data_IF_600090662110
#
_entry.id   IF_600090662110
#
_cell.length_a   1.000
_cell.length_b   1.000
_cell.length_c   1.000
_cell.angle_alpha   90.00
_cell.angle_beta   90.00
_cell.angle_gamma   90.00
#
_symmetry.space_group_name_H-M   'P 1'
#
loop_
_entity.id
_entity.type
_entity.pdbx_description
1 polymer ?
#
# COMPACT_ATOMS: atom_id res chain seq x y z
N UNK A 1 -22.88 -9.25 -2.32
CA UNK A 1 -22.05 -9.99 -2.97
C UNK A 1 -20.45 -9.06 -3.06
N UNK A 2 -21.14 -7.72 -3.51
CA UNK A 2 -19.64 -6.75 -3.68
C UNK A 2 -19.52 -6.51 -2.08
N UNK A 3 -20.25 -5.86 -1.39
CA UNK A 3 -19.76 -5.55 -0.34
C UNK A 3 -19.20 -6.80 1.00
N UNK A 4 -19.92 -8.49 0.70
CA UNK A 4 -19.66 -9.31 1.26
C UNK A 4 -17.64 -9.37 0.95
N UNK A 5 -17.40 -9.43 -0.38
CA UNK A 5 -16.16 -9.97 -0.97
C UNK A 5 -15.53 -8.81 -0.99
N UNK A 6 -15.97 -7.89 -0.99
CA UNK A 6 -14.78 -6.37 -0.15
C UNK A 6 -14.08 -6.73 1.32
N UNK A 7 -15.40 -7.03 2.03
CA UNK A 7 -15.18 -6.73 3.57
C UNK A 7 -14.13 -8.05 3.52
N UNK A 8 -14.45 -9.27 3.42
CA UNK A 8 -13.83 -10.74 3.49
C UNK A 8 -11.95 -10.40 2.70
N UNK A 9 -11.70 -9.48 1.30
CA UNK A 9 -11.00 -9.81 1.07
C UNK A 9 -10.26 -8.58 1.93
N UNK A 10 -10.61 -7.47 2.15
CA UNK A 10 -9.82 -6.12 2.97
C UNK A 10 -9.93 -7.15 4.29
N UNK A 11 -10.16 -7.62 5.02
CA UNK A 11 -9.86 -7.91 6.23
C UNK A 11 -9.21 -9.14 6.19
N UNK A 12 -9.34 -10.05 5.68
CA UNK A 12 -8.31 -11.42 5.04
C UNK A 12 -6.65 -10.49 4.84
N UNK A 13 -7.09 -9.72 3.88
CA UNK A 13 -5.61 -9.11 3.83
C UNK A 13 -4.71 -8.11 4.69
N UNK A 14 -6.08 -7.23 5.60
CA UNK A 14 -5.17 -6.91 6.84
C UNK A 14 -5.23 -7.51 8.16
N UNK A 15 -5.52 -8.63 7.86
CA UNK A 15 -5.13 -9.57 9.62
C UNK A 15 -3.99 -10.52 8.75
N UNK A 16 -3.51 -10.45 7.74
CA UNK A 16 -2.53 -11.52 7.67
C UNK A 16 -0.93 -11.23 9.05
N UNK A 17 -1.13 -10.15 8.89
CA UNK A 17 -0.05 -9.54 9.97
C UNK A 17 0.32 -9.91 11.37
N UNK A 18 -1.27 -10.43 11.36
CA UNK A 18 -2.04 -10.32 13.22
C UNK A 18 -2.22 -11.92 13.15
N UNK A 19 -2.68 -12.38 12.40
CA UNK A 19 -3.47 -13.55 12.58
C UNK A 19 -2.31 -15.17 11.50
N UNK A 20 -1.24 -14.33 11.01
CA UNK A 20 -0.62 -15.56 10.19
C UNK A 20 -1.11 -15.71 9.41
N UNK A 21 -0.72 -15.78 7.95
CA UNK A 21 -0.34 -16.12 6.68
C UNK A 21 -1.42 -17.80 6.52
N UNK A 22 -0.43 -19.09 7.13
CA UNK A 22 -1.09 -19.94 7.11
C UNK A 22 -0.93 -20.31 8.68
N UNK A 23 -0.05 -20.41 9.18
CA UNK A 23 0.19 -20.91 10.25
C UNK A 23 -0.39 -19.75 11.60
N UNK A 24 -1.33 -20.28 12.43
CA UNK A 24 -2.18 -18.87 13.13
C UNK A 24 -1.44 -18.77 14.48
N UNK A 25 -1.02 -17.52 14.21
CA UNK A 25 -0.41 -16.59 15.52
C UNK A 25 -1.33 -16.80 16.76
N UNK A 26 -0.96 -16.48 18.04
CA UNK A 26 -1.25 -16.42 19.48
C UNK A 26 -2.50 -15.10 19.23
N UNK A 27 -2.51 -14.34 18.34
CA UNK A 27 -3.82 -13.21 18.55
C UNK A 27 -4.81 -13.92 17.77
N UNK A 28 -4.75 -14.95 16.94
CA UNK A 28 -6.16 -15.30 15.97
C UNK A 28 -7.23 -15.75 16.85
N UNK A 29 -8.00 -15.18 16.44
CA UNK A 29 -9.46 -15.51 17.08
C UNK A 29 -9.86 -17.03 16.96
N UNK A 30 -10.11 -17.22 15.65
CA UNK A 30 -10.86 -18.88 15.32
C UNK A 30 -9.65 -19.46 14.32
N UNK A 31 -9.82 -20.48 13.96
CA UNK A 31 -8.74 -21.54 12.87
C UNK A 31 -9.89 -22.05 12.03
N UNK A 32 -9.33 -22.13 10.73
CA UNK A 32 -10.21 -22.87 9.95
C UNK A 32 -9.85 -24.24 9.37
N UNK A 33 -10.03 -25.24 9.80
CA UNK A 33 -9.41 -26.58 9.75
C UNK A 33 -7.64 -26.65 9.90
N UNK A 34 -7.55 -25.66 11.07
CA UNK A 34 -6.08 -25.88 11.76
C UNK A 34 -5.36 -25.23 11.01
N UNK A 35 -5.63 -23.55 9.98
CA UNK A 35 -5.22 -22.75 9.44
C UNK A 35 -5.60 -21.70 10.06
N UNK A 36 -4.63 -20.36 9.58
CA UNK A 36 -5.27 -19.31 9.79
C UNK A 36 -6.39 -18.84 9.15
N UNK A 37 -7.33 -17.94 9.36
CA UNK A 37 -8.45 -17.30 8.68
C UNK A 37 -8.20 -16.67 7.55
N UNK A 38 -7.20 -15.52 7.75
CA UNK A 38 -6.51 -14.83 7.20
C UNK A 38 -6.73 -14.83 5.43
N UNK A 39 -6.18 -15.79 5.47
CA UNK A 39 -6.03 -16.31 3.75
C UNK A 39 -7.01 -16.80 3.24
N UNK A 40 -7.83 -17.83 4.20
CA UNK A 40 -9.16 -18.15 3.13
C UNK A 40 -9.94 -17.10 2.89
N UNK A 41 -9.91 -16.44 3.87
CA UNK A 41 -11.23 -15.37 4.24
C UNK A 41 -10.59 -14.48 2.63
N UNK A 42 -9.07 -13.69 2.40
CA UNK A 42 -8.83 -13.18 1.09
C UNK A 42 -9.25 -13.79 0.26
N UNK A 43 -8.92 -15.31 0.15
CA UNK A 43 -9.03 -15.74 -1.12
C UNK A 43 -10.70 -15.58 -1.72
N UNK A 44 -11.62 -16.85 -0.54
CA UNK A 44 -12.44 -16.04 -0.74
C UNK A 44 -13.86 -14.57 -1.28
N UNK A 45 -12.93 -13.96 -0.78
CA UNK A 45 -13.49 -12.69 -0.73
C UNK A 45 -13.28 -11.98 -1.97
N UNK A 46 -11.65 -12.41 -2.77
CA UNK A 46 -11.41 -12.21 -4.43
C UNK A 46 -12.23 -13.15 -4.80
N UNK A 47 -12.36 -14.46 -4.92
CA UNK A 47 -13.41 -15.18 -5.88
C UNK A 47 -14.82 -14.60 -5.84
N UNK A 48 -15.36 -13.81 -4.73
CA UNK A 48 -16.77 -13.43 -5.04
C UNK A 48 -16.79 -12.14 -5.69
N UNK A 49 -15.35 -11.39 -5.64
CA UNK A 49 -15.20 -9.96 -6.36
C UNK A 49 -15.21 -10.47 -7.78
N UNK A 50 -14.11 -11.49 -8.06
CA UNK A 50 -14.27 -12.44 -9.48
C UNK A 50 -15.15 -12.88 -9.99
N UNK A 51 -16.00 -13.16 -9.20
CA UNK A 51 -17.65 -13.34 -9.82
C UNK A 51 -18.77 -12.12 -9.69
N UNK A 52 -18.03 -11.29 -9.05
CA UNK A 52 -18.95 -9.82 -9.45
C UNK A 52 -18.92 -9.33 -10.52
N UNK A 53 -18.04 -9.43 -11.23
CA UNK A 53 -17.43 -9.22 -12.72
C UNK A 53 -18.41 -9.69 -13.90
N UNK A 54 -18.99 -10.73 -14.10
CA UNK A 54 -19.31 -11.33 -15.26
C UNK A 54 -21.03 -11.06 -14.24
N UNK A 55 -21.44 -10.76 -13.09
CA UNK A 55 -22.66 -10.43 -12.32
C UNK A 55 -23.29 -9.50 -13.17
N UNK A 56 -22.11 -8.25 -12.81
CA UNK A 56 -22.50 -6.73 -12.82
C UNK A 56 -22.64 -6.67 -14.50
N UNK A 57 -21.83 -7.48 -15.42
CA UNK A 57 -21.78 -7.49 -16.92
C UNK A 57 -23.53 -7.38 -17.35
N UNK A 58 -24.37 -8.92 -16.67
CA UNK A 58 -25.71 -9.11 -16.76
C UNK A 58 -26.77 -7.83 -16.43
N UNK A 59 -26.19 -7.61 -15.24
CA UNK A 59 -27.27 -6.82 -14.76
C UNK A 59 -26.98 -5.25 -15.23
N UNK A 60 -26.14 -4.55 -16.10
CA UNK A 60 -25.51 -3.80 -16.66
C UNK A 60 -26.64 -3.82 -17.76
N UNK A 61 -26.45 -5.18 -18.83
CA UNK A 61 -27.24 -5.43 -19.87
C UNK A 61 -29.20 -5.59 -20.00
N UNK A 62 -29.50 -5.94 -18.57
CA UNK A 62 -30.53 -5.87 -18.11
C UNK A 62 -31.44 -4.55 -18.00
N UNK A 63 -30.50 -4.08 -16.97
CA UNK A 63 -30.75 -2.56 -15.97
C UNK A 63 -30.62 -1.43 -16.38
N UNK A 64 -29.85 -1.15 -17.53
CA UNK A 64 -28.93 -0.09 -17.59
C UNK A 64 -27.98 0.69 -16.73
N UNK A 65 -28.20 0.04 -15.58
CA UNK A 65 -27.03 0.28 -14.08
C UNK A 65 -26.59 -0.67 -13.72
N UNK A 66 -25.60 -0.43 -13.44
CA UNK A 66 -24.04 -1.61 -12.25
C UNK A 66 -23.43 -0.33 -11.69
N UNK A 67 -22.99 -1.19 -10.57
CA UNK A 67 -22.45 -0.96 -9.31
C UNK A 67 -20.62 -0.68 -10.03
N UNK A 68 -20.45 -1.58 -10.90
CA UNK A 68 -19.03 -1.34 -11.59
C UNK A 68 -19.34 -1.29 -12.87
N UNK A 69 -19.73 0.00 -13.95
CA UNK A 69 -19.78 0.20 -14.98
C UNK A 69 -18.93 -0.40 -15.86
N UNK A 70 -18.78 -1.50 -17.06
CA UNK A 70 -17.82 -1.76 -17.97
C UNK A 70 -17.00 -0.84 -18.93
N UNK A 71 -17.81 0.60 -19.16
CA UNK A 71 -17.32 1.73 -19.43
C UNK A 71 -15.76 1.42 -18.63
N UNK A 72 -16.31 2.16 -17.12
CA UNK A 72 -14.77 1.79 -16.32
C UNK A 72 -13.71 0.57 -16.21
N UNK A 73 -13.77 -0.08 -16.69
CA UNK A 73 -12.99 -1.27 -16.70
C UNK A 73 -12.34 -1.49 -18.00
N UNK A 74 -13.30 -0.60 -19.65
CA UNK A 74 -12.67 -0.61 -20.68
C UNK A 74 -11.64 0.68 -20.81
N UNK A 75 -11.63 1.70 -20.30
CA UNK A 75 -11.04 2.80 -20.64
C UNK A 75 -9.38 2.65 -19.85
N UNK A 76 -8.86 2.31 -20.63
CA UNK A 76 -7.24 2.71 -20.36
C UNK A 76 -7.02 3.97 -19.20
N UNK A 77 -7.44 5.02 -19.14
CA UNK A 77 -7.13 6.03 -18.90
C UNK A 77 -7.95 5.81 -17.04
N UNK A 78 -9.11 5.41 -16.69
CA UNK A 78 -9.79 5.50 -15.61
C UNK A 78 -8.82 4.04 -15.46
N UNK A 79 -8.47 3.15 -15.86
CA UNK A 79 -7.72 2.36 -15.17
C UNK A 79 -6.43 2.54 -14.32
N UNK A 80 -5.62 3.49 -15.23
CA UNK A 80 -4.34 4.09 -15.08
C UNK A 80 -5.04 4.87 -13.93
N UNK A 81 -5.85 5.77 -13.90
CA UNK A 81 -5.89 6.10 -12.49
C UNK A 81 -6.25 6.20 -11.10
N UNK A 82 -7.39 4.72 -11.28
CA UNK A 82 -7.29 4.00 -10.10
C UNK A 82 -5.87 2.61 -9.60
N UNK A 83 -5.21 2.49 -10.74
CA UNK A 83 -4.19 1.90 -10.29
C UNK A 83 -3.45 3.14 -9.46
N UNK A 84 -2.83 4.16 -10.17
CA UNK A 84 -2.39 5.31 -9.41
C UNK A 84 -2.57 5.84 -7.89
N UNK A 85 -4.52 5.60 -7.86
CA UNK A 85 -4.65 5.87 -6.83
C UNK A 85 -4.59 4.73 -6.03
N UNK A 86 -4.71 3.34 -5.78
CA UNK A 86 -3.78 2.02 -5.33
C UNK A 86 -3.09 2.20 -4.95
N UNK A 87 -1.74 2.55 -5.96
CA UNK A 87 -0.16 2.63 -5.33
C UNK A 87 -0.07 4.00 -4.23
N UNK A 88 -0.65 5.09 -4.49
CA UNK A 88 -0.51 5.99 -3.48
C UNK A 88 -1.27 5.22 -2.07
N UNK A 89 -2.00 4.64 -1.77
CA UNK A 89 -2.49 4.18 -0.66
C UNK A 89 -2.11 2.95 -0.44
N UNK A 90 -1.23 2.11 -1.06
CA UNK A 90 -0.26 0.83 -0.60
C UNK A 90 1.03 1.83 0.20
N UNK A 91 1.36 3.25 -0.13
CA UNK A 91 2.44 3.79 0.35
C UNK A 91 2.05 4.01 1.91
N UNK A 92 0.73 4.37 1.73
CA UNK A 92 -0.24 4.54 3.41
C UNK A 92 -0.13 2.82 3.96
N UNK A 93 -0.59 2.15 3.34
CA UNK A 93 -0.28 0.86 3.95
C UNK A 93 0.88 0.42 4.43
N UNK A 94 2.23 0.71 3.60
CA UNK A 94 3.31 0.35 3.97
C UNK A 94 4.04 0.96 5.44
N UNK A 95 3.23 2.61 5.54
CA UNK A 95 3.55 3.72 6.43
C UNK A 95 3.22 2.94 7.86
N UNK A 96 1.63 2.35 7.43
CA UNK A 96 0.91 1.76 8.89
C UNK A 96 1.78 0.33 9.57
N UNK A 97 2.08 -0.18 8.69
CA UNK A 97 2.69 -1.65 9.47
C UNK A 97 4.44 -1.48 9.41
N UNK A 98 4.78 -0.43 8.89
CA UNK A 98 6.13 0.07 9.13
C UNK A 98 6.85 0.77 10.30
N UNK A 99 6.43 1.72 10.33
CA UNK A 99 6.66 3.25 10.70
C UNK A 99 6.11 3.56 12.34
N UNK A 100 4.25 3.22 11.97
CA UNK A 100 3.61 3.28 13.41
C UNK A 100 4.11 2.67 14.36
N UNK A 101 4.43 0.87 14.27
CA UNK A 101 4.74 0.12 15.47
C UNK A 101 5.40 0.34 15.93
N UNK A 102 6.89 0.90 14.78
CA UNK A 102 8.69 0.82 14.81
C UNK A 102 8.46 1.94 16.23
N UNK A 103 7.69 3.66 15.91
CA UNK A 103 7.88 4.63 16.69
C UNK A 103 7.30 4.09 17.73
N UNK A 104 5.80 3.76 18.06
CA UNK A 104 5.77 3.41 18.82
C UNK A 104 5.95 2.34 20.34
N UNK A 105 6.50 1.49 19.80
CA UNK A 105 6.75 0.24 20.42
C UNK A 105 8.48 0.15 20.94
N UNK A 106 9.17 0.82 19.84
CA UNK A 106 10.81 0.57 19.78
C UNK A 106 11.08 2.08 20.28
N UNK A 107 10.93 3.19 19.45
CA UNK A 107 11.25 4.60 20.43
C UNK A 107 9.98 5.19 21.10
N UNK A 108 9.07 4.73 21.94
CA UNK A 108 8.06 5.23 22.43
C UNK A 108 7.53 6.14 22.78
N UNK A 109 7.53 6.57 21.50
CA UNK A 109 6.59 8.09 20.70
C UNK A 109 5.03 7.80 21.50
N UNK A 110 5.13 8.82 21.49
CA UNK A 110 3.40 8.98 22.49
C UNK A 110 2.20 9.27 20.72
N UNK A 111 1.39 8.98 21.07
CA UNK A 111 0.30 9.19 20.01
C UNK A 111 -0.04 10.25 19.28
N UNK A 112 0.68 11.27 20.62
CA UNK A 112 0.95 12.83 19.80
C UNK A 112 1.21 13.56 19.04
N UNK A 113 2.97 12.91 19.40
CA UNK A 113 4.12 13.11 18.33
C UNK A 113 3.78 12.20 16.91
N UNK A 114 3.17 10.88 17.14
CA UNK A 114 2.52 10.56 15.66
C UNK A 114 1.61 11.53 15.09
N UNK A 115 0.48 12.31 15.71
CA UNK A 115 0.12 13.46 15.25
C UNK A 115 1.20 14.13 14.20
N UNK A 116 1.97 14.79 15.33
CA UNK A 116 2.34 16.08 14.36
C UNK A 116 3.33 15.20 13.53
N UNK A 117 4.22 13.78 13.22
CA UNK A 117 4.84 13.14 12.58
C UNK A 117 3.89 13.23 11.58
N UNK A 118 2.40 12.71 10.96
CA UNK A 118 2.24 12.41 10.09
C UNK A 118 1.29 13.59 9.49
N UNK A 119 1.53 15.07 9.68
CA UNK A 119 1.78 16.45 9.48
C UNK A 119 2.60 16.70 8.20
N UNK A 120 4.07 15.90 8.70
CA UNK A 120 5.40 15.66 7.92
C UNK A 120 4.91 15.37 6.33
N UNK A 121 3.98 14.20 6.49
CA UNK A 121 3.71 13.89 5.31
C UNK A 121 2.37 14.80 4.28
N UNK A 122 1.20 15.06 5.39
CA UNK A 122 0.01 15.72 5.02
C UNK A 122 0.37 16.78 4.09
N UNK A 123 1.61 17.65 5.49
CA UNK A 123 1.31 19.20 4.21
C UNK A 123 1.97 19.13 2.98
N UNK A 124 3.39 18.51 2.80
CA UNK A 124 3.80 18.71 1.49
C UNK A 124 2.69 17.98 0.61
N UNK A 125 1.88 16.65 1.22
CA UNK A 125 0.97 15.61 -0.31
C UNK A 125 -0.19 17.04 -0.23
N UNK A 126 -0.60 18.16 0.62
CA UNK A 126 -1.64 19.46 0.42
C UNK A 126 -1.20 20.23 -0.25
N UNK A 127 0.25 21.32 -0.39
CA UNK A 127 0.95 21.73 -1.16
C UNK A 127 1.17 21.21 -2.24
N UNK A 128 1.45 19.68 -2.70
CA UNK A 128 1.90 19.38 -4.31
C UNK A 128 0.10 19.01 -4.95
N UNK A 129 -0.27 18.17 -4.06
CA UNK A 129 -2.05 17.95 -4.58
C UNK A 129 -2.49 19.32 -5.53
N UNK A 130 -2.57 20.69 -4.39
CA UNK A 130 -2.90 21.66 -4.92
C UNK A 130 -1.99 22.73 -5.85
N UNK A 131 -0.86 22.32 -5.94
CA UNK A 131 0.23 23.10 -6.86
C UNK A 131 0.69 22.01 -7.90
N UNK A 132 0.56 21.34 -8.46
CA UNK A 132 0.52 20.97 -9.77
C UNK A 132 -0.48 21.28 -10.51
N UNK A 133 -1.93 21.25 -9.92
CA UNK A 133 -3.16 21.67 -11.44
C UNK A 133 -2.65 23.13 -11.74
N UNK A 134 -1.96 23.87 -10.30
CA UNK A 134 -2.43 25.32 -10.29
C UNK A 134 -0.78 26.01 -11.20
N UNK A 135 0.10 25.42 -11.02
CA UNK A 135 1.30 26.12 -11.33
C UNK A 135 1.94 25.08 -12.96
N UNK A 136 1.49 24.00 -12.79
CA UNK A 136 1.37 22.74 -14.27
C UNK A 136 0.24 22.81 -14.86
N UNK A 137 -0.67 23.68 -15.36
CA UNK A 137 -1.68 22.96 -15.70
C UNK A 137 -1.87 22.00 -17.38
N UNK A 138 -0.96 22.36 -17.79
CA UNK A 138 -0.40 22.08 -19.54
C UNK A 138 0.64 20.61 -19.15
N UNK A 139 0.55 20.11 -18.07
CA UNK A 139 1.64 18.87 -17.93
C UNK A 139 1.31 17.78 -18.22
N UNK A 140 2.12 17.26 -19.26
CA UNK A 140 1.59 15.66 -19.11
C UNK A 140 1.38 14.91 -18.37
N UNK A 141 0.09 14.35 -17.82
CA UNK A 141 -0.17 13.77 -16.73
C UNK A 141 0.84 12.41 -16.23
N UNK A 142 1.05 12.00 -17.25
CA UNK A 142 2.03 10.57 -17.34
C UNK A 142 3.09 10.74 -16.83
N UNK A 143 4.00 11.99 -17.09
CA UNK A 143 5.40 12.31 -16.68
C UNK A 143 5.20 12.47 -15.24
N UNK A 144 4.10 13.32 -15.21
CA UNK A 144 3.56 13.60 -13.47
C UNK A 144 3.48 12.47 -12.24
N UNK A 145 2.67 11.65 -12.81
CA UNK A 145 2.63 10.56 -12.40
C UNK A 145 3.57 9.77 -11.87
N UNK A 146 4.48 9.69 -13.03
CA UNK A 146 6.14 9.00 -13.32
C UNK A 146 6.96 9.60 -12.46
N UNK A 147 7.23 11.12 -12.47
CA UNK A 147 7.71 11.48 -11.18
C UNK A 147 7.72 11.55 -9.96
N UNK A 148 5.82 11.50 -9.70
CA UNK A 148 5.56 11.15 -8.26
C UNK A 148 5.73 9.73 -7.67
N UNK A 149 6.04 8.78 -8.73
CA UNK A 149 6.27 7.30 -8.11
C UNK A 149 7.65 7.18 -7.90
N UNK A 150 8.62 7.88 -9.09
CA UNK A 150 9.98 8.15 -8.48
C UNK A 150 10.45 9.20 -7.13
N UNK A 151 9.78 9.93 -6.83
CA UNK A 151 10.02 10.59 -5.58
C UNK A 151 9.69 10.06 -4.33
N UNK A 152 8.24 9.37 -4.70
CA UNK A 152 7.81 8.51 -3.00
C UNK A 152 9.13 7.24 -2.98
N UNK A 153 9.44 6.93 -4.01
CA UNK A 153 10.39 5.64 -4.03
C UNK A 153 11.38 5.98 -3.42
N UNK A 154 12.10 7.10 -3.91
CA UNK A 154 13.37 7.90 -3.18
C UNK A 154 12.81 8.13 -1.54
N UNK A 155 12.03 8.35 -1.35
CA UNK A 155 11.53 8.64 -0.09
C UNK A 155 11.81 7.76 0.90
N UNK A 156 12.18 6.43 0.58
CA UNK A 156 12.48 5.39 1.73
C UNK A 156 14.03 5.20 1.99
N UNK A 157 14.62 5.79 1.16
CA UNK A 157 16.04 6.26 1.16
C UNK A 157 16.33 6.54 2.47
N UNK A 158 16.18 7.94 2.81
CA UNK A 158 16.42 8.26 4.06
C UNK A 158 16.07 8.14 5.33
N UNK A 159 14.40 7.22 4.92
CA UNK A 159 13.53 6.44 6.04
C UNK A 159 14.75 5.41 6.40
N UNK A 160 15.08 4.60 5.58
CA UNK A 160 15.69 3.66 6.04
C UNK A 160 17.35 3.49 6.71
N UNK A 161 18.19 4.78 6.44
CA UNK A 161 19.10 5.34 6.68
C UNK A 161 18.94 5.75 8.18
N UNK A 162 17.25 5.96 8.69
CA UNK A 162 17.07 7.20 9.87
C UNK A 162 17.10 5.86 10.69
N UNK A 163 16.82 4.75 10.73
CA UNK A 163 16.73 3.31 11.41
C UNK A 163 18.11 3.15 12.37
N UNK A 164 18.18 3.47 13.94
CA UNK A 164 19.62 3.66 14.32
C UNK A 164 18.81 3.19 15.84
N UNK A 165 18.52 2.07 16.40
CA UNK A 165 17.48 1.69 17.53
C UNK A 165 16.30 2.46 18.03
N UNK A 166 16.33 3.35 18.79
CA UNK A 166 15.48 3.83 19.38
C UNK A 166 15.45 5.51 19.22
N UNK A 167 16.59 6.08 18.74
CA UNK A 167 16.16 7.50 18.17
C UNK A 167 15.78 7.55 16.53
N UNK A 168 15.15 8.33 16.37
CA UNK A 168 14.67 8.76 15.62
C UNK A 168 15.03 10.37 14.76
N UNK A 169 16.10 10.22 13.71
CA UNK A 169 16.82 11.12 13.53
C UNK A 169 16.18 12.28 12.44
N UNK A 170 16.61 13.41 11.91
CA UNK A 170 15.97 14.08 11.12
C UNK A 170 15.55 13.79 9.73
N UNK A 171 16.26 13.04 9.01
CA UNK A 171 16.53 11.90 7.92
C UNK A 171 15.25 11.18 8.10
N UNK A 172 14.18 10.92 9.02
CA UNK A 172 12.89 10.54 9.15
C UNK A 172 11.79 11.48 8.27
N UNK A 173 12.18 12.84 8.80
CA UNK A 173 11.32 13.49 8.40
C UNK A 173 11.39 14.31 7.31
N UNK A 174 12.57 14.09 6.69
CA UNK A 174 13.07 14.63 5.43
C UNK A 174 12.23 13.37 4.29
N UNK A 175 12.13 12.15 4.65
CA UNK A 175 11.89 10.99 4.27
C UNK A 175 10.22 11.11 3.96
N UNK A 176 9.85 11.35 5.16
CA UNK A 176 8.45 11.41 5.08
C UNK A 176 8.12 12.86 4.20
N UNK A 177 8.61 13.90 4.11
CA UNK A 177 7.96 15.09 3.78
C UNK A 177 8.07 14.68 1.99
N UNK A 178 9.68 14.09 1.61
CA UNK A 178 9.38 13.75 0.58
C UNK A 178 8.39 12.69 0.29
N UNK A 179 8.14 11.79 1.03
CA UNK A 179 6.99 10.58 0.62
C UNK A 179 5.72 11.59 0.28
N UNK A 180 5.64 12.29 1.13
CA UNK A 180 4.01 13.39 1.13
C UNK A 180 4.11 14.25 0.02
N UNK A 181 5.33 14.91 -1.10
CA UNK A 181 5.14 15.37 -1.77
C UNK A 181 5.13 14.77 -2.89
N UNK A 182 5.49 13.23 -3.46
CA UNK A 182 5.47 12.35 -4.60
C UNK A 182 3.93 12.02 -3.92
N UNK A 183 3.20 11.82 -3.00
CA UNK A 183 1.77 10.94 -2.89
C UNK A 183 0.74 12.24 -3.50
N UNK A 184 1.49 13.05 -2.96
CA UNK A 184 0.60 14.44 -3.67
C UNK A 184 0.61 15.28 -5.23
N UNK A 185 1.82 14.57 -5.87
CA UNK A 185 1.82 14.70 -7.21
C UNK A 185 1.11 13.55 -7.84
N UNK A 186 1.26 12.45 -7.60
CA UNK A 186 0.44 11.37 -8.09
C UNK A 186 -1.32 11.94 -7.71
N UNK A 187 -1.36 12.16 -6.58
CA UNK A 187 -2.80 12.36 -6.31
C UNK A 187 -3.85 13.12 -6.80
N UNK A 188 -2.81 14.46 -7.40
CA UNK A 188 -3.28 15.58 -8.36
C UNK A 188 -3.89 14.86 -9.39
N UNK A 189 -2.94 13.75 -10.25
CA UNK A 189 -3.31 13.79 -11.63
C UNK A 189 -3.88 12.40 -11.50
N UNK A 190 -4.14 11.34 -10.63
CA UNK A 190 -4.98 10.45 -10.29
C UNK A 190 -6.13 10.27 -10.56
N UNK A 191 -6.74 11.72 -9.68
CA UNK A 191 -8.22 12.14 -9.58
C UNK A 191 -8.49 12.43 -11.09
N UNK A 192 -7.55 13.42 -11.72
CA UNK A 192 -7.84 14.04 -12.68
C UNK A 192 -8.00 13.51 -13.72
N UNK A 193 -7.28 12.63 -13.75
CA UNK A 193 -7.37 11.67 -15.35
C UNK A 193 -8.84 10.67 -15.37
N UNK A 194 -9.08 10.09 -13.72
CA UNK A 194 -10.51 9.60 -13.51
C UNK A 194 -11.44 10.58 -13.74
N UNK A 195 -11.69 11.65 -13.60
CA UNK A 195 -12.43 12.87 -13.37
C UNK A 195 -12.83 13.06 -15.23
N UNK A 196 -11.77 12.95 -15.65
CA UNK A 196 -11.73 13.96 -17.35
C UNK A 196 -12.43 12.54 -18.08
N UNK A 197 -12.21 11.13 -17.95
CA UNK A 197 -12.35 10.47 -18.23
C UNK A 197 -13.61 9.21 -18.14
N UNK A 198 -14.50 9.84 -17.42
CA UNK A 198 -15.48 9.69 -17.04
C UNK A 198 -17.06 10.50 -17.26
N UNK A 199 -18.33 9.63 -17.95
CA UNK A 199 -19.18 10.42 -18.37
C UNK A 199 -19.82 11.30 -17.05
N UNK A 200 -20.40 11.98 -17.28
CA UNK A 200 -21.36 13.29 -16.45
C UNK A 200 -22.34 11.72 -15.67
N UNK A 201 -22.56 10.96 -16.27
CA UNK A 201 -24.19 9.89 -15.80
C UNK A 201 -23.36 8.39 -15.05
N UNK A 202 -21.89 8.62 -15.29
CA UNK A 202 -20.86 7.43 -14.26
C UNK A 202 -20.36 7.98 -13.16
N UNK A 203 -19.98 9.82 -13.16
CA UNK A 203 -19.61 10.50 -12.32
C UNK A 203 -19.80 10.17 -10.38
N UNK A 204 -20.77 10.14 -10.48
CA UNK A 204 -21.33 9.29 -9.06
C UNK A 204 -20.67 8.72 -8.86
N UNK A 205 -20.59 7.54 -9.34
CA UNK A 205 -20.16 5.82 -9.19
C UNK A 205 -18.53 6.01 -8.52
N UNK A 206 -17.86 6.95 -9.78
CA UNK A 206 -16.48 6.67 -9.62
C UNK A 206 -15.93 7.08 -8.35
N UNK A 207 -16.55 7.80 -7.58
CA UNK A 207 -16.30 8.27 -6.39
C UNK A 207 -16.18 7.16 -5.11
N UNK A 208 -17.15 5.85 -5.37
CA UNK A 208 -16.93 4.57 -4.94
C UNK A 208 -15.76 3.67 -5.16
N UNK A 209 -15.40 3.49 -6.24
CA UNK A 209 -14.78 2.97 -6.88
C UNK A 209 -13.13 3.24 -6.58
N UNK A 210 -13.22 4.51 -6.74
CA UNK A 210 -11.74 5.25 -6.41
C UNK A 210 -11.37 4.74 -4.76
N UNK A 211 -12.52 5.17 -4.00
CA UNK A 211 -12.37 5.01 -2.50
C UNK A 211 -11.93 3.29 -2.12
N UNK A 212 -13.20 2.25 -3.15
CA UNK A 212 -12.24 1.10 -3.10
C UNK A 212 -11.21 0.54 -3.38
N UNK A 213 -10.59 0.92 -4.76
CA UNK A 213 -9.13 0.90 -5.15
C UNK A 213 -8.18 1.76 -4.15
N UNK A 214 -8.19 2.44 -3.49
CA UNK A 214 -7.30 3.21 -2.60
C UNK A 214 -7.59 1.85 -1.12
N UNK A 215 -8.59 1.65 -0.30
CA UNK A 215 -8.79 0.61 0.14
C UNK A 215 -7.96 -0.50 0.12
N UNK A 216 -7.92 -1.26 -1.64
CA UNK A 216 -7.42 -2.27 -1.46
C UNK A 216 -5.96 -1.85 -1.32
N UNK A 217 -5.34 -1.03 -2.34
CA UNK A 217 -3.59 -0.47 -2.36
C UNK A 217 -3.78 -1.00 -1.07
N UNK A 218 -4.30 0.14 0.14
CA UNK A 218 -3.78 0.32 1.28
C UNK A 218 -3.52 -1.14 2.25
N UNK A 219 -4.90 -2.14 1.98
CA UNK A 219 -4.66 -3.50 2.59
C UNK A 219 -3.51 -4.31 2.31
N UNK A 220 -3.26 -4.15 0.45
CA UNK A 220 -2.34 -5.06 0.05
C UNK A 220 -0.96 -4.64 0.79
N UNK A 221 -0.56 -3.03 0.64
CA UNK A 221 0.68 -2.59 1.40
C UNK A 221 0.53 -3.03 2.85
N UNK A 222 -0.46 -3.32 3.79
CA UNK A 222 -0.18 -3.73 4.70
C UNK A 222 0.39 -5.13 4.74
N UNK A 223 -0.38 -5.94 4.23
CA UNK A 223 -0.22 -7.72 3.71
C UNK A 223 0.80 -7.80 2.98
N UNK A 224 0.85 -7.43 2.43
CA UNK A 224 2.44 -7.38 1.22
C UNK A 224 3.91 -7.24 2.29
N UNK A 225 3.98 -6.14 2.60
CA UNK A 225 5.20 -5.43 3.33
C UNK A 225 4.91 -6.30 5.09
N UNK A 226 3.98 -6.28 5.70
CA UNK A 226 3.71 -6.94 6.98
C UNK A 226 4.18 -8.32 6.73
N UNK A 227 4.15 -9.37 5.49
CA UNK A 227 4.30 -10.13 5.04
C UNK A 227 6.25 -10.70 5.36
N UNK A 228 6.50 -9.61 4.69
CA UNK A 228 8.21 -9.09 4.15
C UNK A 228 8.97 -8.76 5.62
N UNK A 229 8.32 -8.22 6.41
CA UNK A 229 9.13 -7.47 7.91
C UNK A 229 9.04 -8.79 8.86
N UNK A 230 7.90 -9.36 8.74
CA UNK A 230 7.77 -10.39 9.86
C UNK A 230 8.80 -11.87 9.41
N UNK A 231 8.71 -12.13 8.12
CA UNK A 231 9.23 -12.88 7.77
C UNK A 231 11.35 -12.70 7.41
N UNK A 232 10.95 -11.42 7.70
CA UNK A 232 12.27 -11.27 7.63
C UNK A 232 12.73 -10.95 9.03
N UNK A 233 12.35 -11.00 9.77
CA UNK A 233 12.78 -10.88 11.59
C UNK A 233 12.93 -11.60 11.53
N UNK A 234 11.85 -13.13 11.43
CA UNK A 234 12.57 -14.38 12.04
C UNK A 234 13.79 -14.89 11.13
N UNK A 235 13.95 -14.83 10.05
CA UNK A 235 15.13 -15.39 9.31
C UNK A 235 16.23 -14.33 9.53
N UNK A 236 16.11 -13.46 9.60
CA UNK A 236 17.42 -12.40 10.77
C UNK A 236 17.87 -12.96 11.87
N UNK A 237 16.69 -12.81 12.66
CA UNK A 237 16.82 -14.06 14.26
C UNK A 237 17.92 -15.05 14.12
N UNK A 238 17.12 -16.26 13.41
CA UNK A 238 17.31 -17.42 13.09
C UNK A 238 18.64 -17.33 12.89
N UNK A 239 19.21 -17.01 11.37
CA UNK A 239 20.71 -16.63 11.51
C UNK A 239 21.17 -15.87 12.25
N UNK A 240 21.01 -14.84 12.78
CA UNK A 240 22.07 -14.43 13.99
C UNK A 240 22.31 -15.19 15.08
N UNK A 241 21.07 -15.88 15.69
CA UNK A 241 21.32 -16.84 16.01
C UNK A 241 21.89 -18.13 15.86
N UNK A 242 22.13 -18.28 15.12
CA UNK A 242 23.43 -19.62 14.27
C UNK A 242 24.72 -19.37 14.43
N UNK A 243 25.00 -17.96 14.20
CA UNK A 243 25.92 -17.21 14.19
C UNK A 243 26.87 -16.69 15.57
N UNK A 244 25.99 -16.43 16.14
CA UNK A 244 26.34 -16.04 17.44
C UNK A 244 26.85 -17.29 18.44
N UNK A 245 28.65 -17.21 18.73
CA UNK A 245 29.27 -18.01 20.16
C UNK A 245 28.47 -18.10 21.47
N UNK A 246 27.40 -17.26 21.70
CA UNK A 246 27.25 -16.99 22.54
C UNK A 246 25.85 -18.16 22.92
N UNK A 247 24.81 -17.47 21.89
CA UNK A 247 23.90 -18.72 21.84
C UNK A 247 23.96 -20.12 21.73
N UNK A 248 23.29 -21.00 22.62
CA UNK A 248 23.03 -22.10 22.50
C UNK A 248 22.33 -22.95 21.80
N UNK A 249 22.04 -23.98 21.23
CA UNK A 249 21.35 -24.73 20.38
C UNK A 249 19.64 -25.00 21.14
N UNK A 250 20.38 -24.62 22.16
CA UNK A 250 18.41 -25.29 23.60
C UNK A 250 18.37 -23.51 23.45
N UNK A 251 18.71 -22.67 23.64
CA UNK A 251 18.49 -21.23 23.80
C UNK A 251 17.69 -21.32 22.35
N UNK A 252 18.22 -21.30 21.38
CA UNK A 252 17.64 -21.23 19.81
C UNK A 252 16.57 -21.72 19.55
N UNK A 253 16.38 -23.38 20.37
CA UNK A 253 15.04 -23.95 20.05
C UNK A 253 14.10 -23.48 21.05
N UNK A 254 14.20 -23.21 21.77
CA UNK A 254 13.47 -22.58 23.15
C UNK A 254 12.95 -21.07 22.53
N UNK A 255 13.49 -20.26 21.63
CA UNK A 255 13.47 -19.20 21.14
C UNK A 255 12.41 -19.17 19.62
N UNK A 256 12.94 -19.98 18.84
CA UNK A 256 12.04 -20.59 17.65
C UNK A 256 10.59 -20.74 17.86
N UNK A 257 10.25 -21.90 19.13
CA UNK A 257 8.39 -22.12 19.77
C UNK A 257 7.98 -21.05 20.07
N UNK A 258 8.97 -19.71 20.73
CA UNK A 258 7.84 -18.71 20.48
C UNK A 258 7.77 -17.82 19.01
N UNK A 259 6.83 -17.66 19.13
CA UNK A 259 6.09 -16.75 18.23
C UNK A 259 6.44 -15.09 18.18
N UNK A 260 7.62 -14.71 17.36
CA UNK A 260 8.27 -13.67 17.69
C UNK A 260 7.78 -12.60 16.30
N UNK A 261 7.24 -11.86 17.25
CA UNK A 261 6.59 -10.82 16.28
C UNK A 261 7.36 -9.53 16.43
N UNK A 262 7.05 -7.99 15.69
CA UNK A 262 7.39 -6.89 16.04
C UNK A 262 7.43 -6.38 17.21
N UNK A 263 8.08 -6.63 18.20
CA UNK A 263 7.98 -5.96 19.65
C UNK A 263 9.04 -5.18 19.54
N UNK A 264 8.80 -4.35 21.04
CA UNK A 264 9.88 -3.67 21.40
C UNK A 264 11.08 -4.32 22.51
N UNK A 265 11.90 -4.31 22.91
CA UNK A 265 13.38 -5.17 23.84
C UNK A 265 12.27 -4.96 25.02
N UNK A 266 12.03 -4.46 25.89
CA UNK A 266 10.93 -4.61 27.11
C UNK A 266 10.26 -6.01 27.01
N UNK A 267 9.47 -5.81 25.59
CA UNK A 267 8.66 -6.74 25.31
C UNK A 267 9.18 -8.42 25.22
N UNK A 268 10.04 -8.02 24.05
CA UNK A 268 10.80 -9.07 23.91
C UNK A 268 11.34 -9.69 25.20
N UNK A 269 12.29 -9.40 26.34
CA UNK A 269 12.54 -9.45 27.17
C UNK A 269 11.78 -10.30 28.21
N UNK A 270 10.75 -10.07 28.05
CA UNK A 270 9.63 -10.34 28.95
C UNK A 270 8.85 -11.90 28.35
N UNK A 271 8.80 -12.19 26.66
CA UNK A 271 8.95 -13.26 25.78
C UNK A 271 9.80 -14.13 26.51
N UNK A 272 11.17 -13.90 26.87
CA UNK A 272 12.00 -14.68 26.91
C UNK A 272 12.44 -14.60 28.37
N UNK A 273 11.49 -14.20 28.86
CA UNK A 273 12.06 -14.39 30.65
C UNK A 273 12.12 -15.20 31.36
N UNK A 274 11.36 -16.44 31.21
CA UNK A 274 11.28 -17.91 31.48
C UNK A 274 12.32 -19.16 30.81
N UNK A 275 13.06 -18.64 29.92
CA UNK A 275 14.08 -19.39 29.28
C UNK A 275 15.29 -19.36 30.48
N UNK A 276 15.85 -20.55 30.24
CA UNK A 276 17.26 -20.58 31.42
C UNK A 276 18.29 -19.97 30.50
N UNK A 277 18.86 -18.41 30.73
CA UNK A 277 20.42 -18.19 30.11
C UNK A 277 20.67 -17.48 31.03
N UNK A 278 21.66 -16.78 31.33
CA UNK A 278 22.55 -16.04 32.01
C UNK A 278 22.35 -14.53 30.70
N UNK A 279 22.97 -13.70 32.20
CA UNK A 279 22.99 -11.79 31.70
C UNK A 279 23.26 -12.21 30.21
N UNK A 280 24.83 -12.26 29.85
CA UNK A 280 25.36 -12.35 28.85
C UNK A 280 24.62 -12.78 27.73
N UNK A 281 23.94 -13.97 27.67
CA UNK A 281 23.22 -14.48 26.55
C UNK A 281 21.86 -13.76 26.45
N UNK A 282 21.36 -13.19 27.64
CA UNK A 282 19.95 -12.82 27.54
C UNK A 282 20.25 -11.40 26.60
N UNK A 283 21.54 -9.83 27.08
CA UNK A 283 21.99 -9.09 26.55
C UNK A 283 22.03 -9.20 24.93
N UNK A 284 22.42 -10.22 24.43
CA UNK A 284 22.95 -10.88 23.05
C UNK A 284 21.54 -10.49 22.54
N UNK A 285 20.90 -11.59 22.86
CA UNK A 285 19.63 -12.51 22.57
C UNK A 285 18.93 -10.93 22.13
N UNK A 286 18.62 -9.91 23.07
CA UNK A 286 17.90 -8.40 22.78
C UNK A 286 18.97 -7.49 21.71
N UNK A 287 20.35 -7.89 21.49
CA UNK A 287 20.59 -6.95 20.35
C UNK A 287 20.03 -7.46 19.54
N UNK A 288 20.66 -9.19 18.80
CA UNK A 288 19.84 -9.79 17.88
C UNK A 288 18.72 -9.69 17.10
N UNK A 289 17.43 -9.01 18.34
CA UNK A 289 16.44 -9.28 18.12
C UNK A 289 16.09 -7.75 17.53
N UNK A 290 16.83 -6.75 18.13
CA UNK A 290 16.45 -5.19 17.76
C UNK A 290 17.50 -5.17 16.36
N UNK A 291 18.92 -5.64 16.13
CA UNK A 291 19.10 -5.75 14.82
C UNK A 291 18.67 -6.45 13.65
N UNK A 292 17.93 -7.56 14.05
CA UNK A 292 16.96 -8.13 13.17
C UNK A 292 15.88 -7.58 12.76
N UNK A 293 15.24 -6.74 13.55
CA UNK A 293 14.12 -5.69 13.70
C UNK A 293 14.58 -4.54 12.49
N UNK A 294 15.71 -4.08 12.50
CA UNK A 294 16.12 -2.88 12.06
C UNK A 294 15.95 -3.15 10.50
N UNK A 295 17.08 -4.71 10.16
CA UNK A 295 17.57 -4.93 9.10
C UNK A 295 16.50 -5.42 8.29
N UNK A 296 15.06 -5.85 8.97
CA UNK A 296 14.30 -6.28 8.28
C UNK A 296 13.51 -4.97 7.74
N UNK A 297 13.05 -4.09 8.79
CA UNK A 297 12.71 -2.75 8.61
C UNK A 297 12.97 -2.34 6.64
N UNK A 298 14.38 -2.09 6.74
CA UNK A 298 15.31 -1.43 5.94
C UNK A 298 14.78 -2.34 4.55
N UNK A 299 15.17 -3.61 4.73
CA UNK A 299 14.83 -4.46 3.93
C UNK A 299 13.09 -3.95 3.07
N UNK A 300 12.15 -4.04 3.52
CA UNK A 300 10.99 -3.40 3.76
C UNK A 300 10.85 -2.30 3.25
N UNK A 301 11.53 -1.76 3.26
CA UNK A 301 11.58 -0.20 2.77
C UNK A 301 12.20 -0.16 1.16
N UNK A 302 13.18 -1.21 0.90
CA UNK A 302 13.92 -1.66 -0.01
C UNK A 302 12.75 -2.14 -1.06
N UNK A 303 12.29 -3.41 -0.43
CA UNK A 303 11.02 -3.86 -1.60
C UNK A 303 9.86 -2.78 -1.75
N UNK A 304 9.39 -1.90 -0.48
CA UNK A 304 8.36 -1.13 -0.96
C UNK A 304 8.46 -0.13 -2.09
N UNK A 305 9.76 0.53 -1.79
CA UNK A 305 10.44 1.36 -2.84
C UNK A 305 10.59 0.39 -4.65
N UNK A 306 11.02 -0.48 -4.77
CA UNK A 306 10.70 -1.37 -5.93
C UNK A 306 9.47 -1.74 -6.47
N UNK A 307 8.33 -1.87 -5.24
CA UNK A 307 6.92 -2.06 -5.88
C UNK A 307 6.34 -1.12 -6.35
N UNK A 308 6.78 0.35 -5.49
CA UNK A 308 6.59 1.47 -6.46
C UNK A 308 6.94 1.95 -7.54
N UNK A 309 8.00 1.70 -7.58
CA UNK A 309 8.47 2.15 -8.87
C UNK A 309 8.17 0.97 -10.06
N UNK A 310 7.85 -0.16 -10.13
CA UNK A 310 7.16 -1.51 -10.73
C UNK A 310 5.54 -0.75 -11.43
N UNK A 311 4.90 0.57 -10.72
CA UNK A 311 3.99 1.23 -11.23
C UNK A 311 4.25 1.97 -12.44
N UNK A 312 5.71 2.22 -12.44
CA UNK A 312 5.79 3.08 -13.81
C UNK A 312 5.14 2.19 -14.94
N UNK A 313 5.80 1.01 -14.83
CA UNK A 313 4.49 0.10 -16.03
C UNK A 313 3.21 0.45 -16.60
N UNK A 314 2.87 0.74 -15.32
CA UNK A 314 1.18 1.26 -15.23
C UNK A 314 0.91 2.37 -16.08
N UNK A 315 1.86 3.25 -16.29
CA UNK A 315 1.87 4.63 -16.76
C UNK A 315 1.97 4.41 -18.26
N UNK A 316 1.60 2.77 -18.81
CA UNK A 316 1.60 3.47 -20.41
C UNK A 316 0.17 2.94 -20.88
N UNK A 317 -0.64 2.90 -19.82
CA UNK A 317 -2.21 3.15 -20.00
C UNK A 317 -2.35 4.31 -20.27
N UNK A 318 -1.96 5.72 -19.95
CA UNK A 318 -1.98 7.16 -19.68
C UNK A 318 -1.92 7.23 -21.20
N UNK A 319 -3.13 7.45 -22.05
CA UNK A 319 -2.96 8.39 -23.07
C UNK A 319 -2.17 10.02 -23.08
N UNK A 320 -1.71 10.51 -23.86
CA UNK A 320 -0.89 11.37 -24.02
C UNK A 320 -2.01 12.51 -24.72
N UNK A 321 -2.41 13.57 -23.60
CA UNK A 321 -3.25 14.30 -24.38
C UNK A 321 -2.50 15.31 -25.11
N UNK A 322 -3.07 15.97 -26.51
CA UNK A 322 -1.71 16.50 -27.25
C UNK A 322 -3.15 17.87 -27.19
N UNK A 323 -2.57 18.63 -26.93
CA UNK A 323 -3.63 19.88 -26.74
C UNK A 323 -3.24 20.50 -28.22
N UNK A 324 -4.16 20.75 -28.91
CA UNK A 324 -3.85 21.57 -30.35
C UNK A 324 -3.96 22.98 -29.88
N UNK A 325 -2.94 23.64 -30.40
CA UNK A 325 -3.03 24.88 -30.35
C UNK A 325 -3.80 25.78 -31.62
N UNK A 326 -5.14 25.58 -30.91
CA UNK A 326 -5.93 26.08 -31.98
C UNK A 326 -7.10 26.28 -31.96
N UNK A 327 -7.51 27.85 -31.20
CA UNK A 327 -8.94 28.37 -30.66
C UNK A 327 -10.27 27.45 -31.39
N UNK A 328 -10.55 26.45 -31.30
CA UNK A 328 -11.59 26.17 -31.41
C UNK A 328 -11.78 24.81 -30.28
N UNK A 329 -13.00 24.68 -29.81
CA UNK A 329 -13.70 24.04 -28.84
C UNK A 329 -13.56 22.44 -29.59
N UNK A 330 -12.72 21.51 -29.92
CA UNK A 330 -12.92 19.85 -30.63
C UNK A 330 -12.58 19.06 -29.50
N UNK A 331 -13.29 18.25 -29.69
CA UNK A 331 -13.49 16.94 -29.09
C UNK A 331 -11.84 15.87 -28.67
N UNK A 332 -12.37 15.94 -27.44
CA UNK A 332 -10.88 14.50 -27.14
C UNK A 332 -10.72 13.61 -27.92
N UNK A 333 -10.01 13.56 -29.08
CA UNK A 333 -10.14 12.37 -29.73
C UNK A 333 -8.78 11.51 -29.26
N UNK A 334 -8.86 10.64 -28.92
CA UNK A 334 -7.79 9.64 -28.15
C UNK A 334 -6.89 8.74 -29.18
N UNK A 335 -5.95 8.62 -29.57
CA UNK A 335 -5.59 8.24 -30.82
C UNK A 335 -4.79 7.08 -29.75
N UNK A 336 -5.91 5.80 -30.00
CA UNK A 336 -5.56 4.59 -30.09
C UNK A 336 -5.43 3.82 -31.62
N UNK A 337 -4.32 3.50 -31.39
CA UNK A 337 -4.50 2.04 -33.04
C UNK A 337 -5.38 1.78 -32.12
N UNK A 338 -6.58 1.49 -33.06
CA UNK A 338 -7.38 0.01 -34.03
C UNK A 338 -8.40 0.82 -34.05
N UNK A 339 -9.14 0.88 -34.58
CA UNK A 339 -10.77 1.09 -34.72
C UNK A 339 -11.74 0.67 -33.99
N UNK A 340 -12.88 1.71 -33.39
CA UNK A 340 -14.09 1.38 -33.81
C UNK A 340 -14.73 2.79 -33.89
N UNK A 341 -15.54 3.06 -35.05
CA UNK A 341 -16.03 3.98 -35.68
C UNK A 341 -17.37 4.40 -34.30
N UNK A 342 -17.44 5.40 -33.98
CA UNK A 342 -18.64 6.13 -32.90
C UNK A 342 -19.45 6.91 -34.13
N UNK A 343 -20.75 6.53 -34.25
CA UNK A 343 -21.69 6.79 -35.09
C UNK A 343 -22.16 8.00 -34.32
N UNK A 344 -21.94 9.53 -34.44
CA UNK A 344 -22.60 10.50 -33.17
C UNK A 344 -24.32 10.63 -32.90
N UNK A 345 -24.65 10.42 -32.15
CA UNK A 345 -26.24 9.97 -32.02
C UNK A 345 -26.62 11.76 -32.60
N UNK A 346 -27.12 12.10 -33.91
CA UNK A 346 -28.04 13.09 -34.05
C UNK A 346 -29.22 13.18 -33.18
N UNK A 347 -29.50 14.52 -32.25
CA UNK A 347 -30.41 14.69 -31.63
C UNK A 347 -31.56 14.93 -33.13
N UNK A 348 -32.93 14.11 -33.10
CA UNK A 348 -34.29 14.25 -33.85
C UNK A 348 -34.65 15.23 -32.70
N UNK A 349 -35.20 16.44 -33.21
CA UNK A 349 -36.03 17.15 -32.47
C UNK A 349 -37.35 16.92 -33.08
N UNK A 350 -38.63 16.51 -32.23
CA UNK A 350 -39.89 16.86 -32.37
C UNK A 350 -40.56 16.05 -31.37
#
# INVERSE_FOLDING_TARGET
IAATGLFLFLVGLSRISAWGLIEPFAECPFTIFGISPALPMAILGLILLVILVPMEKRVEQKNGIALLPQSFLKTPQVRAGLVASAITFFFMGVQAILLSPYLQLVAGWSPVLMGVMALAVGIPTFIFSLGIPKFMPNANPRRVIQVGYIVMACAFIPMAFSLHGSEVNGLMWLGLAVAGAGAGIVSAQANNIVALAVNERDASQSGGIQTTMRNVGQAIGVAAIGAVLLFGITANIDNAMADSPVITPEIRTAVAERNISLMGDAQFEQTIADIPMDDAQRAELVQLNSDARIQSTITSYVVSGVLILLGLFTTRWITIFKKEEDGKEETIVAETADEMPFEPVVDREM
#
